data_IF_091632900381
#
_entry.id   IF_091632900381
#
_cell.length_a   1.000
_cell.length_b   1.000
_cell.length_c   1.000
_cell.angle_alpha   90.00
_cell.angle_beta   90.00
_cell.angle_gamma   90.00
#
_symmetry.space_group_name_H-M   'P 1'
#
loop_
_entity.id
_entity.type
_entity.pdbx_description
1 polymer ?
#
# COMPACT_ATOMS: atom_id res chain seq x y z
N UNK A 1 4.88 33.24 -4.93
CA UNK A 1 4.31 32.25 -4.66
C UNK A 1 5.36 30.89 -4.96
N UNK A 2 5.55 30.80 -3.18
CA UNK A 2 6.81 29.87 -2.87
C UNK A 2 5.69 28.93 -3.22
N UNK A 3 6.54 27.48 -4.45
CA UNK A 3 6.15 26.68 -4.12
C UNK A 3 6.29 25.67 -2.76
N UNK A 4 5.52 25.03 -2.01
CA UNK A 4 6.18 24.64 -1.09
C UNK A 4 6.82 23.15 -1.78
N UNK A 5 7.59 22.51 -2.41
CA UNK A 5 8.24 21.99 -2.13
C UNK A 5 8.61 20.52 -1.30
N UNK A 6 7.77 20.07 -0.90
CA UNK A 6 8.28 19.46 0.15
C UNK A 6 8.67 18.10 -0.64
N UNK A 7 9.86 17.52 0.11
CA UNK A 7 10.65 16.74 -0.57
C UNK A 7 10.28 15.56 -0.63
N UNK A 8 10.36 14.47 -2.11
CA UNK A 8 9.21 13.49 -1.61
C UNK A 8 10.28 12.20 -1.12
N UNK A 9 9.37 11.75 -0.54
CA UNK A 9 10.04 10.48 0.45
C UNK A 9 11.41 9.56 -0.39
N UNK A 10 12.14 9.30 0.23
CA UNK A 10 12.83 8.79 -0.49
C UNK A 10 13.37 6.94 0.47
N UNK A 11 13.24 5.78 -0.46
CA UNK A 11 12.83 4.55 -0.28
C UNK A 11 14.01 3.90 -1.31
N UNK A 12 14.49 3.15 -0.21
CA UNK A 12 16.02 1.95 -0.98
C UNK A 12 14.93 0.83 -0.35
N UNK A 13 15.55 -0.19 -1.80
CA UNK A 13 15.09 -1.94 -1.32
C UNK A 13 15.84 -2.13 0.00
N UNK A 14 17.01 -2.13 0.40
CA UNK A 14 17.50 -2.39 1.90
C UNK A 14 16.72 -2.18 2.94
N UNK A 15 16.22 -0.47 2.60
CA UNK A 15 15.22 0.30 3.65
C UNK A 15 13.87 -0.46 3.81
N UNK A 16 13.51 -0.74 2.72
CA UNK A 16 12.07 -1.50 2.65
C UNK A 16 12.46 -2.94 3.31
N UNK A 17 13.03 -3.31 2.71
CA UNK A 17 13.11 -4.82 3.31
C UNK A 17 13.78 -4.84 4.69
N UNK A 18 14.05 -4.02 5.17
CA UNK A 18 14.36 -3.64 7.09
C UNK A 18 13.26 -3.84 7.75
N UNK A 19 12.08 -3.00 7.14
CA UNK A 19 10.82 -2.70 7.77
C UNK A 19 10.41 -4.57 7.68
N UNK A 20 9.71 -4.63 9.31
CA UNK A 20 9.13 -6.31 9.45
C UNK A 20 7.65 -5.89 8.89
N UNK A 21 7.35 -6.85 8.82
CA UNK A 21 5.57 -7.44 7.88
C UNK A 21 5.02 -7.30 8.60
N UNK A 22 3.72 -6.63 8.64
CA UNK A 22 2.87 -6.59 9.39
C UNK A 22 2.18 -7.83 9.94
N UNK A 23 2.64 -8.60 10.88
CA UNK A 23 1.84 -9.64 11.04
C UNK A 23 2.21 -10.15 12.81
N UNK A 24 0.72 -10.23 13.08
CA UNK A 24 0.19 -10.68 13.96
C UNK A 24 -1.15 -12.11 14.45
N UNK A 25 -1.06 -12.02 15.62
CA UNK A 25 -1.74 -13.85 15.85
C UNK A 25 -2.87 -13.61 15.09
N UNK A 26 -3.71 -12.36 14.75
CA UNK A 26 -5.10 -12.56 14.21
C UNK A 26 -5.02 -11.41 13.42
N UNK A 27 -6.04 -11.20 12.58
CA UNK A 27 -6.31 -10.11 12.02
C UNK A 27 -8.10 -10.60 11.28
N UNK A 28 -9.10 -9.72 11.84
CA UNK A 28 -10.20 -9.70 11.57
C UNK A 28 -11.05 -8.17 10.85
N UNK A 29 -12.06 -8.48 10.47
CA UNK A 29 -12.71 -6.68 9.78
C UNK A 29 -12.64 -5.91 10.65
N UNK A 30 -12.68 -5.88 11.66
CA UNK A 30 -12.76 -4.77 13.35
C UNK A 30 -11.05 -4.30 13.05
N UNK A 31 -9.77 -5.29 13.03
CA UNK A 31 -8.66 -4.43 12.82
C UNK A 31 -8.34 -4.00 11.62
N UNK A 32 -9.33 -4.30 10.57
CA UNK A 32 -9.07 -3.84 8.74
C UNK A 32 -9.75 -2.49 9.07
N UNK A 33 -11.15 -2.51 9.64
CA UNK A 33 -12.04 -0.93 10.49
C UNK A 33 -10.50 -0.01 11.04
N UNK A 34 -9.94 -0.46 12.00
CA UNK A 34 -9.10 0.31 12.58
C UNK A 34 -7.66 0.79 11.49
N UNK A 35 -7.40 -0.01 11.04
CA UNK A 35 -5.82 0.64 10.34
C UNK A 35 -6.65 1.23 9.49
N UNK A 36 -7.44 0.70 8.49
CA UNK A 36 -8.55 1.56 7.44
C UNK A 36 -8.97 3.32 7.77
N UNK A 37 -8.94 3.60 9.05
CA UNK A 37 -9.44 4.81 9.79
C UNK A 37 -8.41 5.41 10.08
N UNK A 38 -7.04 4.34 10.52
CA UNK A 38 -5.91 5.28 10.65
C UNK A 38 -5.20 6.04 9.44
N UNK A 39 -5.16 5.10 8.59
CA UNK A 39 -5.29 5.59 7.42
C UNK A 39 -6.05 6.45 6.82
N UNK A 40 -7.13 7.19 6.53
CA UNK A 40 -7.61 7.98 6.31
C UNK A 40 -7.67 9.36 6.91
N UNK A 41 -7.90 8.77 7.94
CA UNK A 41 -7.47 9.97 9.46
C UNK A 41 -5.76 10.92 8.90
N UNK A 42 -4.80 9.92 8.59
CA UNK A 42 -3.47 10.51 8.10
C UNK A 42 -3.62 11.32 7.05
N UNK A 43 -4.50 10.61 5.73
CA UNK A 43 -4.99 11.57 4.74
C UNK A 43 -4.80 12.80 4.64
N UNK A 44 -6.40 12.59 5.37
CA UNK A 44 -6.96 14.04 5.76
C UNK A 44 -6.41 15.22 6.48
N UNK A 45 -5.27 14.50 7.95
CA UNK A 45 -4.51 15.61 8.41
C UNK A 45 -3.31 16.07 7.44
N UNK A 46 -2.51 15.36 6.35
CA UNK A 46 -2.19 15.84 5.28
C UNK A 46 -2.25 16.74 4.52
N UNK A 47 -4.07 16.75 4.03
CA UNK A 47 -4.33 17.52 3.25
C UNK A 47 -4.15 16.88 1.84
N UNK A 48 -3.98 14.83 1.32
CA UNK A 48 -3.66 14.50 0.39
C UNK A 48 -5.13 13.99 -0.18
N UNK A 49 -5.14 13.49 -1.40
CA UNK A 49 -6.39 13.25 -2.46
C UNK A 49 -5.66 12.00 -2.84
N UNK A 50 -6.00 10.63 -1.39
CA UNK A 50 -5.73 9.35 -1.70
C UNK A 50 -7.21 8.66 -1.43
N UNK A 51 -7.40 7.66 -2.00
CA UNK A 51 -8.12 6.20 -1.91
C UNK A 51 -7.29 5.41 -1.02
N UNK A 52 -8.11 4.87 -0.08
CA UNK A 52 -7.64 3.80 0.86
C UNK A 52 -8.16 2.42 0.45
N UNK A 53 -7.99 1.27 0.61
CA UNK A 53 -8.32 0.57 0.87
C UNK A 53 -7.65 -0.53 1.54
N UNK A 54 -8.82 -1.44 2.56
CA UNK A 54 -8.04 -2.65 3.11
C UNK A 54 -9.16 -3.56 2.99
N UNK A 55 -8.12 -4.52 2.26
CA UNK A 55 -9.19 -6.22 1.88
C UNK A 55 -8.21 -7.12 2.72
N UNK A 56 -9.32 -8.11 2.76
CA UNK A 56 -9.42 -9.14 3.55
C UNK A 56 -9.49 -10.78 2.49
N UNK A 57 -8.48 -11.38 2.24
CA UNK A 57 -8.73 -12.13 1.86
C UNK A 57 -9.30 -11.81 0.27
N UNK A 58 -10.49 -11.97 -0.54
CA UNK A 58 -11.02 -11.25 -1.58
C UNK A 58 -12.17 -10.30 -0.99
N UNK A 59 -12.54 -9.98 0.01
CA UNK A 59 -13.43 -9.03 0.34
C UNK A 59 -13.16 -7.46 1.19
N UNK A 60 -13.69 -6.70 0.29
CA UNK A 60 -13.36 -5.05 0.44
C UNK A 60 -13.98 -4.94 1.71
N UNK A 61 -13.49 -4.23 2.90
CA UNK A 61 -13.51 -4.39 4.27
C UNK A 61 -13.57 -3.21 4.43
N UNK A 62 -13.29 -2.43 3.93
CA UNK A 62 -12.77 -0.77 4.25
C UNK A 62 -12.27 0.16 2.99
N UNK A 63 -12.87 1.25 2.51
CA UNK A 63 -12.87 1.83 1.26
C UNK A 63 -13.01 3.43 2.04
N UNK A 64 -12.16 3.92 1.39
CA UNK A 64 -11.99 5.75 2.01
C UNK A 64 -11.76 6.32 1.16
N UNK A 65 -11.98 7.62 0.13
CA UNK A 65 -11.72 8.58 -0.73
C UNK A 65 -11.74 9.88 0.41
N UNK A 66 -10.59 10.04 -0.31
CA UNK A 66 -10.14 11.64 1.05
C UNK A 66 -9.83 12.92 -0.06
N UNK A 67 -10.30 13.60 -0.39
CA UNK A 67 -9.78 14.65 -1.19
C UNK A 67 -10.53 14.87 -2.57
N UNK A 68 -11.26 15.88 -2.60
CA UNK A 68 -11.52 16.43 -3.79
C UNK A 68 -10.92 15.72 -5.45
N UNK A 69 -9.59 15.70 -5.29
CA UNK A 69 -9.38 14.85 -6.33
C UNK A 69 -9.34 13.12 -6.64
N UNK A 70 -9.78 12.79 -5.62
CA UNK A 70 -9.91 11.12 -5.62
C UNK A 70 -11.87 10.90 -6.39
N UNK A 71 -11.52 9.80 -7.30
CA UNK A 71 -12.86 9.25 -8.16
C UNK A 71 -12.78 7.86 -8.21
N UNK A 72 -13.45 7.16 -9.09
CA UNK A 72 -13.54 6.12 -9.36
C UNK A 72 -12.66 5.83 -9.89
N UNK A 73 -11.74 6.74 -10.94
CA UNK A 73 -10.05 6.58 -11.27
C UNK A 73 -9.12 5.66 -10.68
N UNK A 74 -9.30 5.88 -9.22
CA UNK A 74 -8.92 5.38 -8.47
C UNK A 74 -8.52 3.58 -8.01
N UNK A 75 -9.87 3.20 -8.32
CA UNK A 75 -10.35 2.02 -8.02
C UNK A 75 -9.50 0.80 -8.67
N UNK A 76 -9.07 0.64 -10.15
CA UNK A 76 -8.07 -0.01 -11.02
C UNK A 76 -7.02 0.42 -10.27
N UNK A 77 -6.06 1.13 -10.11
CA UNK A 77 -4.81 1.30 -9.41
C UNK A 77 -4.83 0.71 -8.10
N UNK A 78 -6.11 1.22 -6.92
CA UNK A 78 -5.79 0.34 -5.69
C UNK A 78 -5.88 -1.79 -6.06
N UNK A 79 -6.59 -1.97 -7.37
CA UNK A 79 -7.05 -3.27 -7.18
C UNK A 79 -5.58 -3.51 -7.69
N UNK A 80 -5.04 -3.22 -8.84
CA UNK A 80 -3.62 -3.23 -9.29
C UNK A 80 -2.04 -3.61 -8.64
N UNK A 81 -2.45 -2.51 -7.59
CA UNK A 81 -0.97 -2.49 -6.59
C UNK A 81 -1.36 -3.49 -5.50
N UNK A 82 -2.49 -3.96 -4.76
CA UNK A 82 -3.31 -4.81 -3.81
C UNK A 82 -2.58 -6.03 -4.51
N UNK A 83 -3.02 -6.87 -5.85
CA UNK A 83 -2.69 -7.75 -6.98
C UNK A 83 -1.37 -7.69 -6.79
N UNK A 84 -0.39 -6.90 -6.63
CA UNK A 84 1.18 -7.02 -6.72
C UNK A 84 1.69 -7.37 -5.08
N UNK A 85 1.51 -6.70 -4.26
CA UNK A 85 1.66 -7.09 -2.86
C UNK A 85 1.26 -8.78 -2.22
N UNK A 86 -0.07 -8.42 -3.13
CA UNK A 86 -0.49 -10.35 -2.59
C UNK A 86 0.65 -11.28 -3.09
N UNK A 87 0.84 -11.53 -4.32
CA UNK A 87 1.35 -11.37 -5.56
C UNK A 87 2.92 -12.30 -4.91
N UNK A 88 3.14 -11.07 -4.60
CA UNK A 88 4.62 -11.43 -4.17
C UNK A 88 5.04 -11.44 -2.63
N UNK A 89 4.10 -10.84 -2.00
CA UNK A 89 4.31 -11.25 -0.38
C UNK A 89 5.01 -9.77 0.24
N UNK A 90 5.29 -8.95 -0.40
CA UNK A 90 6.13 -7.33 -0.41
C UNK A 90 5.32 -6.34 -0.98
N UNK A 91 5.41 -5.71 0.04
CA UNK A 91 4.93 -3.56 -0.21
C UNK A 91 5.48 -3.34 -1.82
N UNK A 92 4.55 -3.24 -2.43
CA UNK A 92 4.53 -3.28 -4.18
C UNK A 92 5.27 -2.09 -4.69
N UNK A 93 5.98 -1.02 -3.66
CA UNK A 93 7.06 -0.29 -4.28
C UNK A 93 8.29 -1.05 -3.77
N UNK A 94 8.60 -2.01 -3.02
CA UNK A 94 9.39 -2.49 -2.92
C UNK A 94 9.92 -3.54 -4.62
N UNK A 95 8.82 -4.16 -4.76
CA UNK A 95 9.07 -4.78 -6.10
C UNK A 95 9.15 -4.02 -7.40
N UNK A 96 8.50 -2.56 -7.57
CA UNK A 96 9.41 -1.46 -8.07
C UNK A 96 10.94 -1.13 -8.15
N UNK A 97 11.23 -0.81 -6.60
CA UNK A 97 12.49 -0.96 -6.32
C UNK A 97 13.77 -1.86 -6.67
N UNK A 98 13.38 -2.89 -6.72
CA UNK A 98 13.66 -4.18 -6.90
C UNK A 98 14.37 -3.76 -8.36
N UNK A 99 13.23 -4.15 -8.99
CA UNK A 99 13.43 -3.95 -10.70
C UNK A 99 14.28 -2.73 -11.24
N UNK A 100 14.35 -1.52 -10.67
CA UNK A 100 15.14 -0.39 -10.64
C UNK A 100 16.45 -0.76 -10.53
N UNK A 101 16.47 -1.32 -9.07
CA UNK A 101 17.90 -1.64 -8.93
C UNK A 101 18.70 -2.77 -9.59
N UNK A 102 17.96 -3.79 -10.35
CA UNK A 102 18.85 -4.67 -11.18
C UNK A 102 18.59 -4.47 -12.54
N UNK A 103 17.91 -3.36 -12.86
CA UNK A 103 18.01 -2.67 -14.58
C UNK A 103 16.65 -3.35 -15.68
N UNK A 104 15.56 -3.90 -14.82
CA UNK A 104 14.73 -4.66 -15.43
C UNK A 104 13.33 -3.42 -15.10
N UNK A 105 12.68 -4.62 -16.06
CA UNK A 105 11.27 -4.06 -15.70
C UNK A 105 10.33 -5.22 -15.81
N UNK A 106 9.30 -4.41 -14.69
CA UNK A 106 7.99 -5.74 -13.66
C UNK A 106 7.19 -5.96 -14.97
N UNK A 107 7.09 -4.60 -15.90
CA UNK A 107 6.10 -5.09 -17.51
C UNK A 107 6.60 -6.76 -18.12
N UNK A 108 8.41 -6.42 -17.88
CA UNK A 108 8.81 -7.43 -18.98
C UNK A 108 8.85 -9.52 -18.43
N UNK A 109 7.94 -9.41 -17.08
CA UNK A 109 8.45 -10.48 -16.66
C UNK A 109 6.92 -11.11 -17.22
N UNK A 110 7.64 -12.53 -17.48
CA UNK A 110 7.04 -13.55 -18.39
C UNK A 110 6.77 -14.68 -17.75
N UNK A 111 5.42 -14.12 -17.18
CA UNK A 111 4.87 -15.21 -16.00
C UNK A 111 3.07 -15.47 -16.85
N UNK A 112 2.72 -16.39 -16.30
CA UNK A 112 1.10 -16.69 -17.15
C UNK A 112 0.28 -16.28 -15.69
N UNK A 113 0.79 -16.09 -14.69
CA UNK A 113 0.08 -15.66 -13.32
C UNK A 113 0.02 -14.34 -12.98
N UNK A 114 0.70 -13.50 -13.80
CA UNK A 114 1.09 -11.98 -13.76
C UNK A 114 -0.15 -11.27 -14.77
N UNK A 115 -0.72 -10.75 -14.42
CA UNK A 115 -1.81 -10.16 -15.29
C UNK A 115 -1.34 -8.56 -15.43
N UNK A 116 -0.78 -8.02 -16.10
CA UNK A 116 0.16 -7.28 -16.66
C UNK A 116 -1.24 -6.04 -16.75
N UNK A 117 -1.87 -6.34 -17.40
CA UNK A 117 -3.15 -5.15 -17.69
C UNK A 117 -3.82 -4.73 -16.39
N UNK A 118 -3.91 -5.80 -15.25
CA UNK A 118 -4.17 -4.84 -14.38
C UNK A 118 -3.19 -4.39 -12.61
N UNK A 119 -2.50 -5.74 -13.05
CA UNK A 119 -1.17 -5.60 -11.81
C UNK A 119 -0.45 -4.59 -12.04
N UNK A 120 -0.28 -3.84 -11.26
CA UNK A 120 0.81 -2.63 -10.93
C UNK A 120 1.68 -2.50 -10.06
N UNK A 121 3.14 -2.58 -10.44
CA UNK A 121 3.85 -2.47 -9.90
C UNK A 121 4.71 -1.09 -9.21
N UNK A 122 3.85 -0.23 -8.43
CA UNK A 122 3.82 0.91 -8.00
C UNK A 122 3.40 0.95 -6.68
N UNK A 123 4.19 1.90 -6.26
CA UNK A 123 4.34 2.45 -4.72
C UNK A 123 2.51 2.48 -3.81
N UNK A 124 2.61 1.84 -2.69
CA UNK A 124 1.11 2.30 -2.07
C UNK A 124 0.45 0.63 -1.37
N UNK A 125 0.45 -0.38 -1.93
CA UNK A 125 0.16 -1.45 -1.21
C UNK A 125 1.12 -2.38 -0.20
N UNK A 126 0.88 -2.41 0.72
CA UNK A 126 1.50 -3.37 2.06
C UNK A 126 0.84 -4.36 2.40
N UNK A 127 1.27 -5.70 2.02
CA UNK A 127 0.36 -7.01 2.15
C UNK A 127 0.57 -7.11 3.98
N UNK A 128 -0.26 -7.64 4.41
CA UNK A 128 -0.97 -8.07 6.11
C UNK A 128 -0.91 -9.64 5.89
N UNK A 129 -0.40 -10.16 7.10
CA UNK A 129 -0.49 -11.62 7.70
C UNK A 129 -0.66 -11.55 8.72
N UNK A 130 -1.54 -12.53 9.20
CA UNK A 130 -1.84 -13.28 10.46
C UNK A 130 -1.32 -14.80 10.54
N UNK A 131 -0.49 -14.78 11.64
CA UNK A 131 0.19 -15.91 12.42
C UNK A 131 1.13 -16.48 11.16
N UNK A 132 1.92 -15.83 10.18
CA UNK A 132 2.80 -16.22 9.03
C UNK A 132 2.02 -16.38 8.08
N UNK A 133 0.62 -16.36 7.89
CA UNK A 133 -0.10 -16.41 6.54
C UNK A 133 -0.13 -15.15 5.76
N UNK A 134 -0.72 -14.83 4.91
CA UNK A 134 -0.98 -13.35 3.98
C UNK A 134 -2.36 -13.71 4.25
N UNK A 135 -3.22 -12.21 4.74
CA UNK A 135 -4.12 -12.93 4.87
C UNK A 135 -5.30 -11.25 4.25
N UNK A 136 -4.28 -10.26 4.12
CA UNK A 136 -4.90 -9.11 2.75
C UNK A 136 -3.94 -8.13 2.60
N UNK A 137 -4.23 -6.98 2.08
CA UNK A 137 -3.61 -5.79 1.78
C UNK A 137 -4.14 -4.85 2.29
N UNK A 138 -3.29 -3.56 3.05
CA UNK A 138 -3.59 -1.73 2.81
C UNK A 138 -3.10 -1.80 1.53
N UNK A 139 -3.85 -0.68 0.77
CA UNK A 139 -3.16 -0.09 0.01
C UNK A 139 -4.10 1.65 -0.24
N UNK A 140 -3.20 2.33 -0.86
CA UNK A 140 -3.63 3.47 -1.17
C UNK A 140 -3.03 4.14 -2.49
N UNK A 141 -3.95 5.07 -3.59
CA UNK A 141 -3.28 5.57 -4.91
C UNK A 141 -3.99 6.63 -4.29
N UNK A 142 -3.57 7.61 -5.43
CA UNK A 142 -3.83 9.00 -5.73
C UNK A 142 -2.53 10.39 -5.47
N UNK A 143 -1.71 9.74 -4.73
CA UNK A 143 -0.41 11.10 -5.38
C UNK A 143 0.45 9.94 -6.23
N UNK A 144 1.70 10.93 -5.53
CA UNK A 144 2.99 9.77 -6.11
C UNK A 144 3.13 8.47 -5.30
N UNK A 145 3.68 7.97 -5.77
CA UNK A 145 3.36 6.20 -5.78
C UNK A 145 4.10 6.00 -4.35
N UNK A 146 5.41 7.15 -4.37
CA UNK A 146 6.13 7.22 -2.57
C UNK A 146 5.48 7.82 -1.25
N UNK A 147 4.33 8.72 -2.08
CA UNK A 147 3.94 9.37 -1.09
C UNK A 147 2.99 8.79 -0.09
N UNK A 148 1.79 7.52 -2.04
CA UNK A 148 0.99 6.56 -1.41
C UNK A 148 1.75 5.12 -0.53
N UNK A 149 2.74 5.11 -0.85
CA UNK A 149 3.41 4.07 -0.05
C UNK A 149 3.70 4.69 1.47
N UNK A 150 4.08 5.91 1.62
CA UNK A 150 4.61 6.83 2.88
C UNK A 150 3.50 6.46 3.56
N UNK A 151 2.15 6.91 3.44
CA UNK A 151 0.90 6.83 4.37
C UNK A 151 0.51 5.53 4.58
N UNK A 152 0.72 4.47 3.88
CA UNK A 152 0.25 2.97 3.73
C UNK A 152 1.23 2.95 5.15
N UNK A 153 2.67 3.07 5.29
CA UNK A 153 3.57 2.29 5.90
C UNK A 153 3.03 3.12 7.34
N UNK A 154 3.28 4.57 7.14
CA UNK A 154 2.74 4.92 8.85
C UNK A 154 1.14 4.71 9.22
N UNK A 155 0.73 4.36 8.77
CA UNK A 155 -0.70 3.99 9.07
C UNK A 155 -0.37 2.43 9.54
N UNK A 156 0.34 1.63 8.87
CA UNK A 156 0.94 0.16 9.64
C UNK A 156 1.24 0.58 10.81
N UNK A 157 2.62 1.46 10.69
CA UNK A 157 3.63 1.64 12.04
C UNK A 157 2.78 2.13 13.18
N UNK A 158 1.85 3.21 12.72
CA UNK A 158 0.85 3.64 14.14
C UNK A 158 -0.02 2.47 14.13
N UNK A 159 -0.74 1.63 13.37
CA UNK A 159 -1.39 0.14 13.96
C UNK A 159 -0.78 -0.62 14.73
N UNK A 160 0.48 -1.07 14.76
CA UNK A 160 1.44 -1.56 15.51
C UNK A 160 1.52 -1.01 16.80
N UNK A 161 1.90 -0.36 16.49
CA UNK A 161 1.84 0.57 18.28
C UNK A 161 1.10 0.91 18.85
N UNK A 162 -0.59 0.58 18.33
CA UNK A 162 -1.75 0.67 19.41
C UNK A 162 -2.40 -0.37 19.28
N UNK A 163 -1.69 -1.33 19.01
CA UNK A 163 -2.49 -2.95 18.76
C UNK A 163 -1.97 -4.34 18.28
N UNK A 164 -0.40 -3.98 18.42
CA UNK A 164 0.45 -5.27 18.73
C UNK A 164 1.16 -4.83 19.70
N UNK A 165 1.17 -5.18 20.98
CA UNK A 165 1.27 -4.71 21.65
C UNK A 165 1.73 -6.18 22.45
#
# INVERSE_FOLDING_TARGET
>A
MSENTTPLPEFTVAGLEAVPSLDLPSFAKADAYELGTIAAGLIRERGLNLAVDVVLDDDLVFRAKVGPGTGPGNDPWLAGKAAVARYFGVPSLLVRLRHEAAGTRFEDIEDPNIDHATMKAHGGSIPIFADGVLVGTITTSGEKDVIDHQVAADAVATFRERFAA
#
